data_IF_046729813270
#
_entry.id   IF_046729813270
#
_cell.length_a   1.000
_cell.length_b   1.000
_cell.length_c   1.000
_cell.angle_alpha   90.00
_cell.angle_beta   90.00
_cell.angle_gamma   90.00
#
_symmetry.space_group_name_H-M   'P 1'
#
loop_
_entity.id
_entity.type
_entity.pdbx_description
1 polymer ?
#
# COMPACT_ATOMS: atom_id res chain seq x y z
N UNK A 1 -18.87 -5.54 -22.76
CA UNK A 1 -19.27 -7.05 -22.52
C UNK A 1 -17.36 -7.15 -21.71
N UNK A 2 -16.21 -7.49 -22.93
CA UNK A 2 -15.07 -8.43 -21.98
C UNK A 2 -14.70 -7.29 -20.77
N UNK A 3 -14.61 -6.02 -20.94
CA UNK A 3 -13.93 -5.30 -20.35
C UNK A 3 -14.66 -5.38 -18.44
N UNK A 4 -15.78 -5.95 -18.51
CA UNK A 4 -16.29 -6.06 -17.01
C UNK A 4 -15.97 -7.38 -16.32
N UNK A 5 -15.67 -8.35 -17.30
CA UNK A 5 -15.12 -9.76 -16.58
C UNK A 5 -13.92 -9.95 -16.19
N UNK A 6 -13.18 -8.99 -16.80
CA UNK A 6 -11.81 -8.46 -16.44
C UNK A 6 -11.50 -7.89 -15.12
N UNK A 7 -12.10 -6.99 -15.19
CA UNK A 7 -12.55 -5.79 -14.02
C UNK A 7 -12.74 -6.56 -12.30
N UNK A 8 -13.83 -8.02 -12.57
CA UNK A 8 -14.54 -8.79 -11.53
C UNK A 8 -13.42 -9.65 -11.11
N UNK A 9 -12.37 -10.26 -12.18
CA UNK A 9 -11.33 -11.16 -11.92
C UNK A 9 -10.26 -10.23 -11.24
N UNK A 10 -9.96 -8.81 -11.50
CA UNK A 10 -9.15 -8.21 -10.74
C UNK A 10 -9.57 -8.09 -9.46
N UNK A 11 -10.34 -7.77 -9.27
CA UNK A 11 -11.35 -7.27 -7.53
C UNK A 11 -11.40 -9.15 -6.66
N UNK A 12 -11.20 -10.13 -7.70
CA UNK A 12 -11.24 -11.38 -7.24
C UNK A 12 -9.32 -11.57 -6.65
N UNK A 13 -8.82 -11.29 -7.71
CA UNK A 13 -7.46 -11.49 -7.31
C UNK A 13 -7.18 -10.65 -6.39
N UNK A 14 -7.15 -9.39 -6.27
CA UNK A 14 -6.75 -8.36 -4.73
C UNK A 14 -7.47 -9.04 -3.70
N UNK A 15 -8.38 -9.18 -3.66
CA UNK A 15 -9.13 -10.22 -2.35
C UNK A 15 -8.33 -11.27 -2.22
N UNK A 16 -8.11 -12.10 -2.84
CA UNK A 16 -7.21 -13.20 -2.42
C UNK A 16 -6.29 -12.88 -2.21
N UNK A 17 -5.45 -11.94 -2.70
CA UNK A 17 -3.93 -11.72 -2.12
C UNK A 17 -4.31 -10.95 -0.67
N UNK A 18 -5.06 -9.93 -0.25
CA UNK A 18 -5.37 -9.49 0.43
C UNK A 18 -5.27 -10.66 2.19
N UNK A 19 -6.09 -11.80 1.78
CA UNK A 19 -6.21 -12.89 2.28
C UNK A 19 -5.06 -13.43 2.69
N UNK A 20 -4.33 -13.76 1.90
CA UNK A 20 -2.88 -14.30 1.70
C UNK A 20 -2.34 -13.62 3.05
N UNK A 21 -1.64 -12.16 2.48
CA UNK A 21 -0.81 -11.53 3.79
C UNK A 21 -1.59 -11.11 4.68
N UNK A 22 -2.72 -11.26 5.48
CA UNK A 22 -3.36 -11.21 6.38
C UNK A 22 -3.19 -12.45 6.98
N UNK A 23 -2.92 -13.51 6.36
CA UNK A 23 -3.00 -14.91 7.00
C UNK A 23 -1.55 -15.60 7.10
N UNK A 24 -0.85 -14.43 6.63
CA UNK A 24 0.82 -14.70 7.36
C UNK A 24 1.04 -14.40 8.93
N UNK A 25 1.27 -16.07 9.40
CA UNK A 25 2.17 -15.85 10.76
C UNK A 25 3.18 -14.89 10.34
N UNK A 26 3.33 -13.83 11.71
CA UNK A 26 4.25 -13.05 12.10
C UNK A 26 5.89 -13.87 12.18
N UNK A 27 5.57 -14.67 12.60
CA UNK A 27 6.81 -15.77 12.89
C UNK A 27 7.22 -16.90 11.78
N UNK A 28 6.93 -16.62 10.56
CA UNK A 28 7.16 -17.67 9.61
C UNK A 28 8.59 -17.64 8.44
N UNK A 29 8.32 -18.46 7.84
CA UNK A 29 9.70 -19.27 6.82
C UNK A 29 9.27 -17.62 5.69
N UNK A 30 7.97 -17.04 5.89
CA UNK A 30 8.72 -15.89 4.70
C UNK A 30 8.05 -14.86 5.50
N UNK A 31 8.71 -13.42 5.80
CA UNK A 31 8.41 -12.11 6.24
C UNK A 31 8.75 -11.34 5.18
N UNK A 32 8.13 -10.80 4.48
CA UNK A 32 7.92 -9.17 4.38
C UNK A 32 8.78 -8.51 4.67
N UNK A 33 9.88 -7.48 3.84
CA UNK A 33 10.09 -6.70 4.57
C UNK A 33 9.21 -5.25 4.88
N UNK A 34 10.09 -4.73 5.76
CA UNK A 34 8.76 -2.96 5.63
C UNK A 34 9.20 -2.55 4.51
N UNK A 35 9.65 -2.52 3.73
CA UNK A 35 9.56 -1.74 2.84
C UNK A 35 8.32 -2.76 1.85
N UNK A 36 8.30 -3.76 1.40
CA UNK A 36 7.28 -4.44 0.91
C UNK A 36 5.93 -4.45 1.60
N UNK A 37 5.67 -4.35 3.45
CA UNK A 37 4.48 -4.19 3.80
C UNK A 37 4.23 -2.81 3.91
N UNK A 38 4.92 -1.73 3.45
CA UNK A 38 4.58 -0.18 3.02
C UNK A 38 4.08 -0.17 1.97
N UNK A 39 4.19 -0.91 0.81
CA UNK A 39 4.19 -1.19 -0.68
C UNK A 39 2.65 -2.03 -0.86
N UNK A 40 2.68 -2.94 0.13
CA UNK A 40 1.44 -4.01 -0.28
C UNK A 40 0.37 -2.22 1.07
N UNK A 41 0.36 -1.77 1.94
CA UNK A 41 -0.43 -0.93 2.17
C UNK A 41 -0.55 0.38 1.21
N UNK A 42 0.65 0.25 0.83
CA UNK A 42 0.12 1.54 -0.36
C UNK A 42 -1.35 1.50 -1.07
N UNK A 43 -1.05 0.40 -1.75
CA UNK A 43 -1.70 -0.39 -2.93
C UNK A 43 -3.53 -0.89 -2.15
N UNK A 44 -3.15 -1.37 -1.20
CA UNK A 44 -4.23 -1.67 -0.31
C UNK A 44 -5.22 -0.23 0.06
N UNK A 45 -4.50 0.66 0.59
CA UNK A 45 -5.12 2.44 0.38
C UNK A 45 -5.67 2.88 -0.43
N UNK A 46 -4.65 3.05 -1.81
CA UNK A 46 -5.41 3.12 -2.97
C UNK A 46 -6.47 2.15 -3.77
N UNK A 47 -6.63 1.11 -3.15
CA UNK A 47 -7.79 0.62 -3.96
C UNK A 47 -9.06 0.26 -3.28
N UNK A 48 -8.79 0.97 -2.07
CA UNK A 48 -10.45 0.53 -0.93
C UNK A 48 -10.59 2.26 -0.89
N UNK A 49 -9.79 3.40 -0.87
CA UNK A 49 -10.10 4.72 -0.36
C UNK A 49 -9.77 5.54 -1.86
N UNK A 50 -9.45 5.21 -2.42
CA UNK A 50 -8.73 6.23 -3.35
C UNK A 50 -7.61 7.25 -3.00
N UNK A 51 -7.29 8.47 -3.56
CA UNK A 51 -6.34 9.27 -3.48
C UNK A 51 -6.29 9.71 -1.75
N UNK A 52 -4.87 10.03 -1.49
CA UNK A 52 -4.40 10.05 -0.04
C UNK A 52 -4.84 11.66 0.12
N UNK A 53 -6.25 11.54 1.18
CA UNK A 53 -6.82 12.63 1.61
C UNK A 53 -6.25 13.32 3.22
N UNK A 54 -5.47 12.45 3.67
CA UNK A 54 -5.15 12.28 4.83
C UNK A 54 -3.72 13.54 5.10
N UNK A 55 -3.65 14.36 6.09
CA UNK A 55 -2.89 15.54 6.03
C UNK A 55 -1.25 14.56 7.01
N UNK A 56 -0.32 14.92 6.50
CA UNK A 56 1.15 14.53 6.88
C UNK A 56 1.32 14.66 8.43
N UNK A 57 1.75 13.46 9.17
CA UNK A 57 1.76 13.32 10.51
C UNK A 57 2.62 14.34 10.71
N UNK A 58 2.64 15.01 11.86
CA UNK A 58 3.29 16.03 12.58
C UNK A 58 4.01 15.40 13.68
N UNK A 59 3.81 14.77 14.35
CA UNK A 59 4.58 13.94 15.46
C UNK A 59 6.12 13.85 14.70
N UNK A 60 7.44 14.14 14.86
CA UNK A 60 8.73 13.44 14.88
C UNK A 60 8.93 12.02 15.75
N UNK A 61 7.87 11.36 16.28
CA UNK A 61 8.25 10.31 17.18
C UNK A 61 7.77 9.22 16.28
N UNK A 62 6.33 9.35 15.47
CA UNK A 62 5.83 8.49 14.67
C UNK A 62 6.30 8.48 13.71
N UNK A 63 7.03 7.83 13.62
CA UNK A 63 8.16 7.11 12.16
C UNK A 63 7.53 6.20 11.58
N UNK A 64 6.78 5.27 12.13
CA UNK A 64 5.94 4.11 11.67
C UNK A 64 4.88 5.14 10.64
N UNK A 65 3.86 5.88 11.32
CA UNK A 65 2.28 6.36 10.82
C UNK A 65 3.48 7.25 9.64
N UNK A 66 4.46 8.09 9.80
CA UNK A 66 5.16 8.86 8.95
C UNK A 66 5.24 7.88 7.53
N UNK A 67 6.02 6.58 7.56
CA UNK A 67 6.47 5.86 6.77
C UNK A 67 5.21 5.43 5.91
N UNK A 68 4.20 4.90 6.90
CA UNK A 68 2.80 4.67 5.93
C UNK A 68 2.16 5.92 4.83
N UNK A 69 2.25 6.94 5.65
CA UNK A 69 2.14 8.21 4.91
C UNK A 69 2.82 8.74 3.76
N UNK A 70 3.80 8.33 3.72
CA UNK A 70 5.13 8.61 2.64
C UNK A 70 4.65 7.49 1.23
N UNK A 71 4.87 6.62 2.04
CA UNK A 71 4.34 4.99 1.05
C UNK A 71 3.28 5.57 0.19
N UNK A 72 1.74 6.33 1.10
CA UNK A 72 0.74 6.27 0.37
C UNK A 72 0.44 7.27 -0.39
N UNK A 73 1.11 8.69 -0.06
CA UNK A 73 1.50 9.67 -0.81
C UNK A 73 2.19 9.29 -2.10
N UNK A 74 3.91 8.38 -1.82
CA UNK A 74 4.45 8.57 -3.12
C UNK A 74 3.85 7.37 -4.52
N UNK A 75 2.53 6.43 -4.59
CA UNK A 75 2.10 6.03 -5.30
C UNK A 75 1.47 7.04 -6.51
N UNK A 76 0.53 8.00 -5.21
CA UNK A 76 0.07 9.13 -6.36
C UNK A 76 1.05 9.66 -7.50
N UNK A 77 2.41 9.74 -6.81
CA UNK A 77 3.43 10.78 -7.35
C UNK A 77 4.38 10.10 -8.35
N UNK A 78 4.13 8.74 -8.95
CA UNK A 78 4.42 8.06 -10.56
C UNK A 78 4.85 9.46 -11.14
N UNK A 79 5.17 10.46 -10.95
CA UNK A 79 5.74 11.68 -12.34
C UNK A 79 7.14 12.31 -11.25
N UNK A 80 7.19 12.30 -9.80
CA UNK A 80 8.60 12.31 -9.13
C UNK A 80 9.23 11.39 -8.72
N UNK A 81 10.54 11.89 -9.29
CA UNK A 81 12.24 10.49 -8.63
C UNK A 81 11.83 11.17 -7.58
N UNK A 82 12.56 9.59 -7.18
CA UNK A 82 13.00 9.17 -5.90
C UNK A 82 13.94 10.16 -4.78
N UNK A 83 13.95 11.60 -5.24
CA UNK A 83 15.27 12.71 -4.95
C UNK A 83 14.81 13.63 -4.33
N UNK A 84 13.99 14.01 -3.58
CA UNK A 84 13.30 15.06 -2.93
C UNK A 84 12.77 14.64 -1.37
N UNK A 85 13.08 13.69 -0.59
CA UNK A 85 13.40 13.50 0.76
C UNK A 85 14.58 13.24 1.66
N UNK A 86 15.32 14.18 1.55
CA UNK A 86 16.29 14.68 2.26
C UNK A 86 16.19 16.24 3.12
#
# INVERSE_FOLDING_TARGET
MAQEEDKHSLEAKFAAAVKVIRSLPEEGTFQPSDDMMLMFYSYYKQATIGPCSIPRPTGFWDTRGKAKWYAFIMKYDKGGSHEELY
#
